data_IF_519449333412
#
_entry.id   IF_519449333412
#
_cell.length_a   1.000
_cell.length_b   1.000
_cell.length_c   1.000
_cell.angle_alpha   90.00
_cell.angle_beta   90.00
_cell.angle_gamma   90.00
#
_symmetry.space_group_name_H-M   'P 1'
#
loop_
_entity.id
_entity.type
_entity.pdbx_description
1 polymer ?
#
# COMPACT_ATOMS: atom_id res chain seq x y z
N UNK A 1 -53.95 -10.27 7.32
CA UNK A 1 -53.03 -11.26 7.75
C UNK A 1 -53.34 -12.22 6.57
N UNK A 2 -52.04 -12.13 5.93
CA UNK A 2 -51.91 -12.78 4.17
C UNK A 2 -50.74 -13.15 4.08
N UNK A 3 -50.49 -14.57 4.06
CA UNK A 3 -48.91 -15.37 4.01
C UNK A 3 -48.15 -15.15 3.03
N UNK A 4 -46.58 -14.27 3.57
CA UNK A 4 -45.75 -14.03 2.61
C UNK A 4 -44.68 -15.02 2.62
N UNK A 5 -44.46 -15.83 1.34
CA UNK A 5 -43.44 -17.34 2.14
C UNK A 5 -41.93 -16.69 2.50
N UNK A 6 -41.65 -17.45 3.51
CA UNK A 6 -40.39 -17.30 3.73
C UNK A 6 -39.08 -17.93 3.02
N UNK A 7 -38.94 -17.47 2.05
CA UNK A 7 -37.81 -18.04 1.19
C UNK A 7 -36.92 -18.29 1.40
N UNK A 8 -36.63 -19.94 2.17
CA UNK A 8 -35.29 -19.91 3.04
C UNK A 8 -34.50 -19.51 1.86
N UNK A 9 -33.35 -18.33 2.14
CA UNK A 9 -32.62 -18.34 1.55
C UNK A 9 -31.05 -19.42 1.61
N UNK A 10 -30.82 -20.29 0.43
CA UNK A 10 -29.92 -21.59 0.31
C UNK A 10 -28.44 -21.06 0.39
N UNK A 11 -28.17 -21.27 2.04
CA UNK A 11 -26.83 -20.64 2.31
C UNK A 11 -25.90 -21.17 1.40
N UNK A 12 -25.20 -21.04 0.61
CA UNK A 12 -24.11 -21.78 -0.58
C UNK A 12 -23.14 -21.22 0.77
N UNK A 13 -22.79 -22.05 0.96
CA UNK A 13 -21.35 -22.42 1.98
C UNK A 13 -20.44 -23.55 1.51
N UNK A 14 -19.61 -22.60 0.79
CA UNK A 14 -18.60 -23.73 -0.10
C UNK A 14 -17.58 -23.74 0.43
N UNK A 15 -16.62 -25.78 1.04
CA UNK A 15 -16.07 -25.17 1.55
C UNK A 15 -14.86 -26.73 0.91
N UNK A 16 -13.26 -26.55 1.17
CA UNK A 16 -12.26 -27.60 0.48
C UNK A 16 -11.08 -27.37 0.75
N UNK A 17 -10.22 -28.22 0.43
CA UNK A 17 -8.75 -27.73 0.01
C UNK A 17 -8.59 -26.79 -1.46
N UNK A 18 -8.08 -26.02 -1.01
CA UNK A 18 -7.77 -25.34 -2.43
C UNK A 18 -6.89 -25.97 -3.25
N UNK A 19 -7.07 -25.57 -4.56
CA UNK A 19 -6.28 -26.65 -5.58
C UNK A 19 -4.70 -25.49 -6.07
N UNK A 20 -3.71 -25.82 -6.27
CA UNK A 20 -2.37 -25.31 -6.52
C UNK A 20 -1.61 -25.53 -8.05
N UNK A 21 -0.79 -24.40 -8.32
CA UNK A 21 -0.25 -24.51 -8.97
C UNK A 21 1.66 -23.92 -9.09
N UNK A 22 2.39 -24.38 -9.17
CA UNK A 22 3.84 -23.73 -9.52
C UNK A 22 4.06 -22.63 -10.45
N UNK A 23 4.65 -21.70 -9.96
CA UNK A 23 4.54 -20.00 -10.40
C UNK A 23 5.77 -19.40 -10.29
N UNK A 24 6.23 -18.60 -10.78
CA UNK A 24 7.39 -17.94 -10.60
C UNK A 24 9.25 -18.39 -10.57
N UNK A 25 9.12 -19.60 -9.39
CA UNK A 25 10.09 -20.15 -9.10
C UNK A 25 9.84 -21.48 -8.47
N UNK A 26 11.20 -22.32 -8.19
CA UNK A 26 10.82 -23.48 -7.47
C UNK A 26 10.87 -23.50 -6.19
N UNK A 27 9.20 -24.18 -5.64
CA UNK A 27 9.21 -23.78 -4.45
C UNK A 27 8.49 -22.80 -4.34
N UNK A 28 7.67 -22.14 -4.85
CA UNK A 28 6.24 -21.28 -5.45
C UNK A 28 5.67 -21.64 -5.40
N UNK A 29 4.16 -21.50 -4.99
CA UNK A 29 3.13 -22.13 -5.61
C UNK A 29 1.71 -21.05 -5.44
N UNK A 30 0.93 -21.16 -5.97
CA UNK A 30 0.00 -20.27 -6.51
C UNK A 30 -1.02 -21.48 -5.75
N UNK A 31 -2.19 -20.47 -5.14
CA UNK A 31 -3.28 -21.64 -4.43
C UNK A 31 -4.30 -20.71 -4.93
N UNK A 32 -5.04 -21.21 -5.56
CA UNK A 32 -6.87 -20.74 -5.58
C UNK A 32 -8.02 -22.39 -5.24
N UNK A 33 -9.70 -21.30 -4.94
CA UNK A 33 -10.31 -22.36 -4.39
C UNK A 33 -11.07 -23.46 -6.05
N UNK A 34 -10.78 -22.87 -6.80
CA UNK A 34 -11.32 -23.47 -7.95
C UNK A 34 -10.58 -23.12 -9.30
N UNK A 35 -10.48 -23.68 -9.93
CA UNK A 35 -10.01 -23.75 -11.54
C UNK A 35 -10.87 -21.93 -11.80
N UNK A 36 -12.65 -22.30 -11.55
CA UNK A 36 -13.44 -21.06 -12.15
C UNK A 36 -12.85 -19.51 -11.25
N UNK A 37 -12.80 -19.93 -10.36
CA UNK A 37 -12.37 -18.82 -9.43
C UNK A 37 -10.65 -18.10 -9.86
N UNK A 38 -9.68 -19.40 -10.20
CA UNK A 38 -8.81 -18.87 -11.18
C UNK A 38 -8.75 -18.29 -11.79
N UNK A 39 -9.68 -18.63 -12.84
CA UNK A 39 -9.49 -17.90 -14.29
C UNK A 39 -10.81 -16.28 -13.86
N UNK A 40 -11.72 -16.18 -12.89
CA UNK A 40 -12.33 -15.08 -12.43
C UNK A 40 -11.88 -14.36 -12.13
N UNK A 41 -10.32 -14.68 -11.80
CA UNK A 41 -9.67 -13.32 -10.71
C UNK A 41 -9.02 -12.07 -11.67
N UNK A 42 -8.83 -11.23 -11.05
CA UNK A 42 -8.05 -9.81 -12.27
C UNK A 42 -6.38 -10.48 -12.10
N UNK A 43 -5.88 -9.66 -13.08
CA UNK A 43 -4.44 -9.85 -13.09
C UNK A 43 -4.02 -9.14 -11.81
N UNK A 44 -2.89 -10.17 -11.04
CA UNK A 44 -2.27 -9.33 -9.82
C UNK A 44 -1.41 -8.28 -9.94
N UNK A 45 -1.89 -7.00 -8.59
CA UNK A 45 -1.13 -5.91 -8.62
C UNK A 45 -0.14 -6.24 -7.76
N UNK A 46 -0.07 -7.45 -7.00
CA UNK A 46 1.65 -7.27 -6.38
C UNK A 46 2.83 -7.52 -6.78
N UNK A 47 2.47 -7.81 -8.74
CA UNK A 47 3.65 -8.00 -9.55
C UNK A 47 4.17 -6.95 -10.44
N UNK A 48 5.49 -6.50 -10.47
CA UNK A 48 5.59 -5.53 -11.82
C UNK A 48 5.18 -5.87 -13.04
N UNK A 49 5.34 -7.28 -13.67
CA UNK A 49 4.72 -7.89 -14.84
C UNK A 49 3.20 -8.46 -13.64
N UNK A 50 2.11 -7.92 -14.77
CA UNK A 50 0.40 -8.52 -13.71
C UNK A 50 1.06 -10.02 -14.30
N UNK A 51 1.32 -10.59 -15.52
CA UNK A 51 1.37 -11.86 -15.92
C UNK A 51 2.17 -12.87 -15.19
N UNK A 52 2.61 -12.25 -14.49
CA UNK A 52 3.72 -13.46 -14.46
C UNK A 52 3.42 -14.25 -12.83
N UNK A 53 2.33 -14.00 -11.94
CA UNK A 53 1.48 -14.85 -11.43
C UNK A 53 0.93 -15.84 -12.06
N UNK A 54 0.69 -15.83 -13.24
CA UNK A 54 -0.51 -16.40 -14.16
C UNK A 54 0.56 -17.30 -15.05
N UNK A 55 1.76 -17.48 -15.09
CA UNK A 55 2.52 -18.24 -15.81
C UNK A 55 3.24 -19.21 -15.05
N UNK A 56 2.78 -20.78 -15.04
CA UNK A 56 3.55 -22.10 -15.10
C UNK A 56 4.97 -21.99 -15.06
N UNK A 57 5.26 -22.74 -14.14
CA UNK A 57 7.01 -23.39 -14.35
C UNK A 57 6.98 -25.10 -14.16
N UNK A 58 7.78 -25.22 -14.54
CA UNK A 58 8.27 -26.81 -14.42
C UNK A 58 8.60 -26.99 -13.22
N UNK A 59 7.86 -27.73 -11.89
CA UNK A 59 8.21 -28.06 -11.07
C UNK A 59 8.39 -29.44 -10.28
N UNK A 60 9.03 -30.32 -9.75
CA UNK A 60 8.36 -31.19 -9.48
C UNK A 60 8.33 -32.07 -7.93
N UNK A 61 8.36 -30.41 -7.57
CA UNK A 61 7.93 -30.02 -5.56
C UNK A 61 6.32 -30.36 -5.37
N UNK A 62 5.72 -30.24 -4.51
CA UNK A 62 4.89 -30.35 -4.13
C UNK A 62 4.46 -29.39 -2.54
N UNK A 63 3.90 -28.20 -2.31
CA UNK A 63 3.34 -27.21 -1.41
C UNK A 63 3.59 -28.13 0.04
N UNK A 64 4.88 -28.27 1.08
CA UNK A 64 4.25 -28.41 2.44
C UNK A 64 3.28 -28.45 3.12
N UNK A 65 2.23 -27.32 2.96
CA UNK A 65 0.72 -27.00 3.41
C UNK A 65 -0.12 -26.69 2.10
N UNK A 66 -1.02 -27.17 2.34
CA UNK A 66 -2.23 -26.78 1.31
C UNK A 66 -3.35 -25.99 1.92
N UNK A 67 -3.53 -25.14 1.55
CA UNK A 67 -4.74 -24.63 2.25
C UNK A 67 -6.38 -25.08 2.20
N UNK A 68 -6.87 -25.03 3.32
CA UNK A 68 -8.15 -25.31 3.22
C UNK A 68 -9.35 -23.92 2.99
N UNK A 69 -10.31 -23.97 2.91
CA UNK A 69 -10.72 -22.66 2.57
C UNK A 69 -12.74 -23.00 2.76
N UNK A 70 -13.39 -21.61 3.40
CA UNK A 70 -14.52 -21.77 3.60
C UNK A 70 -15.25 -20.56 3.25
N UNK A 71 -16.00 -20.79 1.97
CA UNK A 71 -17.09 -19.18 1.96
C UNK A 71 -18.39 -19.17 2.52
N UNK A 72 -18.84 -18.17 3.37
CA UNK A 72 -19.99 -17.82 3.99
C UNK A 72 -20.47 -16.14 3.84
N UNK A 73 -21.26 -16.30 3.49
CA UNK A 73 -22.20 -14.64 2.97
C UNK A 73 -21.42 -13.63 2.65
N UNK A 74 -20.26 -14.12 1.47
CA UNK A 74 -19.86 -12.86 0.66
C UNK A 74 -18.01 -13.48 0.85
N UNK A 75 -18.00 -13.51 2.22
CA UNK A 75 -16.84 -13.75 3.10
C UNK A 75 -15.92 -15.17 2.00
N UNK A 76 -14.88 -14.84 2.38
CA UNK A 76 -13.66 -15.75 2.03
C UNK A 76 -12.84 -16.07 3.39
N UNK A 77 -12.68 -17.36 3.90
CA UNK A 77 -11.87 -17.29 4.67
C UNK A 77 -10.85 -18.56 4.61
N UNK A 78 -9.59 -18.46 4.71
CA UNK A 78 -8.24 -19.16 4.27
C UNK A 78 -7.47 -19.88 5.44
N UNK A 79 -7.38 -21.35 5.53
CA UNK A 79 -6.81 -21.51 7.00
C UNK A 79 -5.90 -22.63 6.08
N UNK A 80 -3.94 -22.06 6.29
CA UNK A 80 -3.44 -23.75 6.44
C UNK A 80 -3.14 -24.54 7.44
N UNK A 81 -4.13 -25.52 7.07
CA UNK A 81 -3.78 -26.87 8.46
C UNK A 81 -2.97 -27.82 7.55
N UNK A 82 -2.48 -28.75 8.36
CA UNK A 82 -1.73 -29.78 7.81
C UNK A 82 -2.64 -30.85 7.85
N UNK A 83 -2.25 -32.22 6.99
CA UNK A 83 -2.88 -33.05 6.62
C UNK A 83 -3.49 -34.39 7.44
N UNK A 84 -4.75 -34.19 7.04
CA UNK A 84 -5.79 -35.33 7.26
C UNK A 84 -5.76 -35.19 9.08
N UNK A 85 -5.33 -35.55 9.95
CA UNK A 85 -5.60 -34.80 11.32
C UNK A 85 -5.03 -33.27 11.50
N UNK A 86 -5.48 -32.38 12.34
CA UNK A 86 -5.35 -30.85 12.81
C UNK A 86 -4.00 -30.85 12.99
N UNK A 87 -3.48 -30.97 12.40
CA UNK A 87 -1.27 -30.69 13.22
C UNK A 87 -1.88 -28.83 12.36
N UNK A 88 -0.95 -28.00 13.56
CA UNK A 88 -1.31 -26.36 13.17
C UNK A 88 0.21 -26.03 13.15
N UNK A 89 0.55 -25.06 12.63
CA UNK A 89 1.95 -24.24 12.96
C UNK A 89 3.00 -24.65 14.12
N UNK A 90 3.97 -25.79 14.39
CA UNK A 90 4.83 -25.80 15.06
C UNK A 90 4.77 -25.24 16.60
N UNK A 91 4.76 -25.54 17.59
CA UNK A 91 4.65 -24.63 18.84
C UNK A 91 5.66 -23.90 19.29
N UNK A 92 6.08 -22.38 18.73
CA UNK A 92 7.11 -21.71 19.29
C UNK A 92 7.48 -21.08 17.30
N UNK A 93 6.61 -21.09 16.69
CA UNK A 93 6.49 -20.49 15.25
C UNK A 93 6.02 -19.09 15.61
N UNK A 94 7.09 -17.96 15.08
CA UNK A 94 6.69 -16.61 15.13
C UNK A 94 6.40 -16.14 14.03
N UNK A 95 5.55 -15.15 14.01
CA UNK A 95 4.53 -14.51 12.67
C UNK A 95 5.73 -12.84 12.71
N UNK A 96 5.50 -12.26 11.47
CA UNK A 96 6.22 -10.76 11.29
C UNK A 96 4.80 -10.57 9.72
N UNK A 97 5.02 -9.59 9.64
CA UNK A 97 4.27 -8.79 8.36
C UNK A 97 2.63 -7.92 8.60
N UNK A 98 2.10 -8.35 7.61
CA UNK A 98 0.92 -7.39 7.64
C UNK A 98 0.82 -5.91 7.36
N UNK A 99 1.92 -5.60 6.59
CA UNK A 99 2.10 -3.95 5.84
C UNK A 99 2.68 -2.79 7.10
N UNK A 100 2.09 -1.82 7.35
CA UNK A 100 2.27 -0.93 7.89
C UNK A 100 1.19 -1.17 9.19
N UNK A 101 2.53 -1.12 10.60
CA UNK A 101 1.54 -1.56 11.59
C UNK A 101 2.75 -0.98 12.87
N UNK A 102 1.85 -0.76 14.11
CA UNK A 102 2.58 0.13 15.19
C UNK A 102 3.20 -1.06 15.80
N UNK A 103 3.62 -0.59 16.76
CA UNK A 103 3.91 -1.64 18.48
C UNK A 103 5.20 -2.37 18.02
N UNK A 104 4.83 -3.96 18.15
CA UNK A 104 5.57 -4.62 18.46
C UNK A 104 6.03 -5.50 17.16
N UNK A 105 7.66 -5.89 16.51
CA UNK A 105 7.51 -6.29 15.24
C UNK A 105 6.91 -7.95 14.94
N UNK A 106 6.82 -8.42 16.16
CA UNK A 106 5.93 -9.69 16.21
C UNK A 106 4.92 -10.05 16.43
N UNK A 107 3.83 -10.53 15.75
CA UNK A 107 2.46 -10.45 15.64
C UNK A 107 1.81 -12.00 15.95
N UNK A 108 2.55 -12.75 16.38
CA UNK A 108 2.37 -14.01 16.93
C UNK A 108 1.04 -13.85 18.44
N UNK A 109 -0.07 -14.11 18.37
CA UNK A 109 -1.04 -13.47 19.28
C UNK A 109 -1.81 -12.47 18.63
N UNK A 110 -1.61 -11.64 17.86
CA UNK A 110 -2.12 -10.72 17.59
C UNK A 110 -3.51 -10.50 15.97
N UNK A 111 -3.94 -9.97 15.71
CA UNK A 111 -5.17 -9.43 15.21
C UNK A 111 -4.55 -8.29 14.51
N UNK A 112 -4.54 -8.32 12.65
CA UNK A 112 -4.01 -7.15 12.14
C UNK A 112 -5.02 -6.72 10.81
N UNK A 113 -5.29 -5.86 10.83
CA UNK A 113 -6.48 -4.93 9.69
C UNK A 113 -5.48 -4.40 8.31
N UNK A 114 -5.35 -5.11 7.42
CA UNK A 114 -5.02 -4.24 6.04
C UNK A 114 -5.82 -3.82 5.59
N UNK A 115 -6.02 -2.56 6.01
CA UNK A 115 -6.48 -1.49 5.40
C UNK A 115 -5.96 -0.12 5.35
N UNK A 116 -5.82 0.51 4.17
CA UNK A 116 -4.85 2.17 4.01
C UNK A 116 -6.05 3.17 4.67
N UNK A 117 -5.67 3.94 5.91
CA UNK A 117 -6.49 4.30 6.82
C UNK A 117 -5.37 5.74 7.60
N UNK A 118 -6.21 7.01 7.00
CA UNK A 118 -5.23 8.17 7.54
C UNK A 118 -5.40 8.09 9.31
N UNK A 119 -4.16 7.59 9.73
CA UNK A 119 -4.02 7.42 10.92
C UNK A 119 -2.85 8.35 11.81
N UNK A 120 -3.42 9.90 12.15
CA UNK A 120 -2.73 10.60 12.25
C UNK A 120 -2.56 10.60 14.07
N UNK A 121 -1.15 10.45 14.62
CA UNK A 121 -1.05 10.07 16.11
C UNK A 121 -1.08 8.65 16.33
N UNK A 122 -1.12 7.85 15.89
CA UNK A 122 -1.31 6.27 16.11
C UNK A 122 -0.43 5.73 17.06
N UNK A 123 -1.29 5.13 17.67
CA UNK A 123 -0.64 4.19 19.23
C UNK A 123 -0.11 2.94 18.47
N UNK A 124 0.67 2.11 20.13
CA UNK A 124 0.70 1.01 19.64
C UNK A 124 0.25 -0.31 19.10
N UNK A 125 -1.29 0.29 19.45
CA UNK A 125 -2.08 -1.09 19.00
C UNK A 125 -2.84 -0.52 17.88
N UNK A 126 -2.41 0.21 16.81
CA UNK A 126 -3.14 0.80 15.76
C UNK A 126 -2.66 -0.28 14.68
N UNK A 127 -3.66 -0.86 14.35
CA UNK A 127 -3.71 -2.24 13.25
C UNK A 127 -3.80 -1.66 11.98
N UNK A 128 -4.29 -0.57 11.77
CA UNK A 128 -4.04 -0.20 9.93
C UNK A 128 -4.00 1.18 9.94
N UNK A 129 -2.74 1.26 9.76
CA UNK A 129 -2.18 2.56 8.89
C UNK A 129 -2.12 2.73 7.62
N UNK A 130 -1.02 3.69 6.69
CA UNK A 130 -1.34 4.44 5.83
C UNK A 130 -1.20 2.70 4.25
N UNK A 131 -0.49 1.72 5.06
CA UNK A 131 0.12 0.56 3.30
C UNK A 131 -0.29 -0.46 4.02
N UNK A 132 -1.28 -1.30 3.36
CA UNK A 132 -2.07 -2.52 3.20
C UNK A 132 -0.67 -3.81 2.26
N UNK A 133 0.40 -4.19 2.96
CA UNK A 133 0.24 -5.50 2.54
C UNK A 133 -0.27 -6.83 3.22
N UNK A 134 -0.75 -7.95 2.11
CA UNK A 134 -1.55 -8.82 2.97
C UNK A 134 -0.36 -9.96 2.78
N UNK A 135 1.09 -9.64 3.34
CA UNK A 135 1.89 -10.54 3.47
C UNK A 135 2.10 -10.77 4.51
N UNK A 136 2.85 -12.11 4.90
CA UNK A 136 3.03 -12.67 6.10
C UNK A 136 4.48 -13.49 6.13
N UNK A 137 5.14 -13.09 6.84
CA UNK A 137 6.24 -13.86 7.21
C UNK A 137 6.28 -15.18 8.54
N UNK A 138 5.47 -16.68 8.66
CA UNK A 138 6.15 -17.34 9.75
C UNK A 138 7.51 -18.22 9.91
N UNK A 139 8.36 -18.06 10.98
CA UNK A 139 9.39 -18.49 11.04
C UNK A 139 9.14 -19.58 12.24
N UNK A 140 9.55 -21.34 11.76
CA UNK A 140 9.04 -22.37 12.66
C UNK A 140 10.49 -22.57 13.24
N UNK A 141 10.09 -23.33 14.46
CA UNK A 141 11.37 -23.57 15.72
C UNK A 141 12.21 -24.17 15.42
N UNK A 142 12.61 -24.67 13.58
CA UNK A 142 13.47 -25.45 13.61
C UNK A 142 14.77 -24.18 12.33
N UNK A 143 13.90 -23.03 12.29
CA UNK A 143 14.76 -21.77 11.99
C UNK A 143 14.06 -21.84 9.92
N UNK A 144 13.54 -22.37 9.80
CA UNK A 144 12.80 -22.94 8.11
C UNK A 144 11.44 -21.68 8.07
N UNK A 145 11.69 -20.95 7.32
CA UNK A 145 10.76 -19.74 7.07
C UNK A 145 9.71 -19.98 6.26
N UNK A 146 8.60 -19.54 5.89
CA UNK A 146 7.31 -19.76 5.34
C UNK A 146 6.61 -18.33 4.92
N UNK A 147 6.83 -17.34 3.79
CA UNK A 147 6.38 -16.41 3.42
C UNK A 147 5.26 -16.64 2.59
N UNK A 148 4.04 -15.68 3.30
CA UNK A 148 2.58 -15.85 2.81
C UNK A 148 1.85 -14.89 2.16
N UNK A 149 1.84 -14.31 0.58
CA UNK A 149 1.36 -13.34 0.47
C UNK A 149 -0.27 -13.64 0.20
N UNK A 150 -1.50 -13.13 0.36
CA UNK A 150 -2.34 -13.33 0.27
C UNK A 150 -3.02 -12.16 -1.29
N UNK A 151 -2.84 -12.57 -2.44
CA UNK A 151 -2.83 -11.21 -3.69
C UNK A 151 -4.11 -10.65 -3.82
N UNK A 152 -5.04 -10.74 -2.88
CA UNK A 152 -6.28 -9.66 -3.02
C UNK A 152 -6.23 -8.20 -2.93
N UNK A 153 -7.38 -7.53 -3.29
CA UNK A 153 -7.44 -5.87 -3.20
C UNK A 153 -8.52 -5.78 -2.61
N UNK A 154 -9.14 -6.63 -1.25
CA UNK A 154 -10.18 -6.77 -0.91
C UNK A 154 -9.72 -6.29 0.82
N UNK A 155 -10.54 -6.22 1.32
CA UNK A 155 -10.30 -5.60 3.29
C UNK A 155 -9.82 -7.16 3.56
N UNK A 156 -8.37 -7.33 4.19
CA UNK A 156 -7.70 -8.60 4.11
C UNK A 156 -7.63 -8.59 5.83
N UNK A 157 -8.55 -9.08 6.46
CA UNK A 157 -7.69 -9.36 8.04
C UNK A 157 -6.67 -10.76 8.46
N UNK A 158 -5.72 -10.55 9.13
CA UNK A 158 -5.11 -11.39 9.63
C UNK A 158 -5.09 -11.78 10.43
N UNK A 159 -5.46 -13.13 11.38
CA UNK A 159 -5.72 -13.27 12.72
C UNK A 159 -4.39 -14.64 13.02
N UNK A 160 -3.63 -14.27 14.38
CA UNK A 160 -2.40 -14.72 14.04
C UNK A 160 -2.46 -15.59 15.30
N UNK A 161 -3.71 -15.87 15.69
CA UNK A 161 -3.96 -17.34 17.07
C UNK A 161 -3.07 -18.19 17.56
N UNK A 162 -1.90 -17.81 18.00
CA UNK A 162 -1.30 -18.47 18.82
C UNK A 162 -1.42 -18.61 20.01
N UNK A 163 -3.10 -19.37 20.13
CA UNK A 163 -3.71 -20.07 21.41
C UNK A 163 -3.42 -21.35 21.29
N UNK A 164 -3.62 -21.87 22.75
CA UNK A 164 -3.58 -23.20 22.82
C UNK A 164 -3.58 -24.27 21.81
N UNK A 165 -5.04 -23.47 20.97
CA UNK A 165 -5.80 -24.40 19.77
C UNK A 165 -5.03 -24.22 18.71
N UNK A 166 -4.02 -23.51 18.20
CA UNK A 166 -3.43 -23.58 17.36
C UNK A 166 -3.86 -22.71 15.88
N UNK A 167 -5.07 -23.08 15.94
CA UNK A 167 -5.73 -22.67 14.60
C UNK A 167 -5.45 -20.51 14.17
N UNK A 168 -5.03 -20.87 12.75
CA UNK A 168 -5.31 -19.23 12.32
C UNK A 168 -6.26 -19.48 10.63
N UNK A 169 -6.68 -17.80 10.90
CA UNK A 169 -7.09 -17.72 9.48
C UNK A 169 -6.96 -16.78 8.93
N UNK A 170 -6.71 -16.42 7.65
CA UNK A 170 -6.51 -15.49 6.81
C UNK A 170 -8.54 -14.96 6.43
N UNK A 171 -9.09 -13.54 6.74
CA UNK A 171 -10.19 -13.39 6.65
C UNK A 171 -10.61 -12.17 5.40
N UNK A 172 -11.15 -13.07 4.47
CA UNK A 172 -11.44 -12.31 3.33
C UNK A 172 -10.59 -12.07 2.28
N UNK A 173 -9.89 -13.10 2.26
CA UNK A 173 -8.71 -12.98 1.06
C UNK A 173 -9.36 -14.06 -0.29
N UNK A 174 -10.07 -12.75 -0.97
CA UNK A 174 -11.05 -12.97 -2.28
C UNK A 174 -9.43 -12.81 -2.97
N UNK A 175 -9.15 -13.67 -3.67
CA UNK A 175 -7.88 -13.73 -4.45
C UNK A 175 -7.03 -14.62 -4.02
N UNK A 176 -5.95 -15.27 -5.43
CA UNK A 176 -4.96 -16.38 -4.70
C UNK A 176 -3.67 -15.97 -3.97
N UNK A 177 -3.21 -16.94 -3.28
CA UNK A 177 -2.50 -17.18 -2.54
C UNK A 177 -0.80 -17.63 -3.02
N UNK A 178 0.60 -16.85 -2.45
CA UNK A 178 1.59 -16.87 -3.36
C UNK A 178 2.88 -16.76 -2.04
N UNK A 179 3.87 -17.48 -2.40
CA UNK A 179 5.16 -17.79 -1.72
C UNK A 179 6.32 -17.18 -1.59
N UNK A 180 7.48 -16.55 -0.84
CA UNK A 180 8.45 -15.76 -0.97
C UNK A 180 9.07 -15.79 0.18
N UNK A 181 10.57 -15.29 -0.01
CA UNK A 181 11.91 -14.85 1.04
C UNK A 181 12.25 -13.46 0.47
N UNK A 182 13.33 -12.47 1.32
CA UNK A 182 14.16 -11.70 0.71
C UNK A 182 14.59 -10.46 1.76
N UNK A 183 15.44 -9.48 1.39
CA UNK A 183 15.99 -8.43 1.93
C UNK A 183 16.92 -6.67 1.90
N UNK A 184 16.80 -5.86 2.80
CA UNK A 184 17.70 -4.93 1.85
C UNK A 184 16.94 -3.02 2.37
N UNK A 185 17.37 -1.96 3.02
CA UNK A 185 17.11 -0.78 3.27
C UNK A 185 16.96 0.47 2.87
N UNK A 186 16.01 1.75 3.51
CA UNK A 186 16.00 3.24 3.31
C UNK A 186 15.93 4.27 2.50
N UNK A 187 15.45 5.20 2.31
CA UNK A 187 14.90 6.81 3.80
C UNK A 187 14.50 7.87 2.77
N UNK A 188 13.52 8.47 3.56
CA UNK A 188 13.08 9.81 2.98
C UNK A 188 12.07 11.05 3.53
N UNK A 189 11.89 12.00 3.36
CA UNK A 189 10.83 13.17 3.94
C UNK A 189 10.63 14.71 3.07
N UNK A 190 10.57 15.72 3.86
CA UNK A 190 8.81 16.16 4.29
C UNK A 190 8.84 17.86 3.65
N UNK A 191 7.12 18.51 4.20
CA UNK A 191 6.47 19.33 3.17
C UNK A 191 5.81 21.13 3.46
N UNK A 192 5.67 21.70 3.02
CA UNK A 192 4.44 22.97 3.61
C UNK A 192 3.03 23.26 2.34
N UNK A 193 2.44 23.65 2.39
CA UNK A 193 0.92 23.57 2.33
C UNK A 193 0.02 24.78 1.70
N UNK A 194 -1.56 24.94 1.71
CA UNK A 194 -2.52 25.42 0.77
C UNK A 194 -1.99 25.85 -0.26
N UNK A 195 -3.06 24.31 -0.86
CA UNK A 195 -2.38 24.37 -2.83
C UNK A 195 -3.55 24.49 -3.47
N UNK A 196 -3.34 24.51 -5.03
CA UNK A 196 -3.98 23.90 -5.91
C UNK A 196 -3.07 22.58 -6.12
N UNK A 197 -3.89 21.61 -6.58
CA UNK A 197 -3.03 20.32 -6.50
C UNK A 197 -2.00 20.26 -7.80
N UNK A 198 -2.23 20.88 -8.91
CA UNK A 198 -1.47 20.76 -10.14
C UNK A 198 -2.07 22.41 -10.73
N UNK A 199 -1.20 22.87 -9.93
CA UNK A 199 -1.24 24.75 -10.02
C UNK A 199 -0.49 25.31 -8.71
N UNK A 200 0.60 26.30 -8.84
CA UNK A 200 1.52 27.10 -8.03
C UNK A 200 0.63 28.34 -7.58
N UNK A 201 0.52 28.99 -6.09
CA UNK A 201 0.76 30.06 -5.49
C UNK A 201 1.25 31.17 -6.42
N UNK A 202 0.63 31.09 -7.15
CA UNK A 202 0.99 32.49 -8.17
C UNK A 202 1.95 33.66 -7.89
N UNK A 203 1.39 33.96 -6.45
CA UNK A 203 1.27 35.47 -5.77
C UNK A 203 2.55 34.91 -4.57
N UNK A 204 2.98 33.88 -4.69
CA UNK A 204 4.43 33.22 -4.04
C UNK A 204 5.48 32.61 -4.55
N UNK A 205 5.44 32.04 -5.72
CA UNK A 205 6.27 31.14 -6.54
C UNK A 205 5.51 31.46 -8.64
N UNK A 206 5.77 32.75 -8.36
CA UNK A 206 5.33 33.40 -9.89
C UNK A 206 6.09 32.74 -10.81
N UNK A 207 7.94 32.06 -10.75
CA UNK A 207 8.57 31.72 -11.24
C UNK A 207 9.23 30.81 -10.62
N UNK A 208 8.68 29.01 -10.69
CA UNK A 208 9.35 27.89 -10.26
C UNK A 208 10.01 27.37 -10.71
N UNK A 209 10.27 27.70 -12.30
CA UNK A 209 12.14 27.66 -12.71
C UNK A 209 13.16 28.11 -12.33
N UNK A 210 13.11 29.37 -12.16
CA UNK A 210 14.24 30.09 -11.31
C UNK A 210 14.38 29.66 -9.92
N UNK A 211 13.52 29.36 -9.32
CA UNK A 211 13.16 28.82 -7.52
C UNK A 211 13.93 27.89 -8.22
N UNK A 212 13.74 26.72 -8.51
CA UNK A 212 14.55 25.23 -8.73
C UNK A 212 15.75 25.44 -8.86
N UNK A 213 16.16 26.15 -10.01
CA UNK A 213 17.66 26.41 -10.99
C UNK A 213 18.30 27.10 -9.47
N UNK A 214 17.87 27.97 -9.01
CA UNK A 214 18.84 28.73 -7.68
C UNK A 214 18.67 27.28 -6.16
N UNK A 215 17.92 26.12 -6.52
CA UNK A 215 18.25 25.80 -5.24
C UNK A 215 19.21 24.68 -6.14
N UNK A 216 18.91 24.34 -7.24
CA UNK A 216 20.26 23.57 -7.90
C UNK A 216 21.40 24.18 -8.17
N UNK A 217 21.68 25.47 -8.49
CA UNK A 217 23.23 26.31 -8.05
C UNK A 217 23.93 26.02 -6.62
N UNK A 218 22.90 25.64 -5.64
CA UNK A 218 23.67 25.76 -4.18
C UNK A 218 23.40 24.16 -4.07
N UNK A 219 23.27 23.16 -4.92
CA UNK A 219 23.54 21.65 -4.81
C UNK A 219 22.70 20.97 -3.96
N UNK A 220 20.83 21.75 -3.78
CA UNK A 220 19.61 21.21 -3.36
C UNK A 220 18.69 20.33 -4.28
N UNK A 221 18.13 19.46 -4.44
CA UNK A 221 17.26 18.44 -4.95
C UNK A 221 15.57 19.61 -4.33
N UNK A 222 15.01 19.49 -5.56
CA UNK A 222 13.63 20.11 -5.39
C UNK A 222 12.53 18.87 -5.68
N UNK A 223 11.92 18.41 -4.42
CA UNK A 223 11.19 17.49 -3.95
C UNK A 223 9.68 18.19 -3.61
N UNK A 224 8.76 17.61 -4.46
CA UNK A 224 7.49 18.52 -4.71
C UNK A 224 6.01 17.99 -4.44
N UNK A 225 5.12 18.08 -3.51
CA UNK A 225 4.12 16.91 -3.18
C UNK A 225 2.87 17.51 -3.67
N UNK A 226 2.46 16.76 -4.32
CA UNK A 226 1.10 16.44 -4.89
C UNK A 226 0.12 15.42 -5.12
N UNK A 227 -1.02 16.14 -4.36
CA UNK A 227 -2.35 15.56 -3.64
C UNK A 227 -3.20 15.24 -4.95
N UNK A 228 -3.99 14.39 -4.30
CA UNK A 228 -5.00 13.95 -5.42
C UNK A 228 -6.47 13.97 -5.28
N UNK A 229 -6.75 14.86 -4.65
CA UNK A 229 -8.11 15.33 -4.69
C UNK A 229 -8.04 16.72 -5.51
N UNK A 230 -8.22 16.81 -6.41
CA UNK A 230 -8.65 18.09 -7.10
C UNK A 230 -9.94 18.49 -6.95
N UNK A 231 -9.32 20.17 -6.76
CA UNK A 231 -10.48 20.80 -6.12
C UNK A 231 -11.58 21.09 -7.25
N UNK A 232 -13.13 20.78 -7.14
CA UNK A 232 -14.10 20.91 -7.54
C UNK A 232 -14.73 22.51 -7.95
N UNK A 233 -14.02 22.91 -9.08
CA UNK A 233 -13.86 24.69 -9.66
C UNK A 233 -14.09 24.38 -10.62
N UNK A 234 -15.26 25.54 -11.30
CA UNK A 234 -15.33 25.36 -12.78
C UNK A 234 -14.45 26.75 -13.00
N UNK A 235 -14.06 26.02 -14.42
CA UNK A 235 -13.06 27.17 -14.95
C UNK A 235 -11.40 26.76 -14.51
N UNK A 236 -11.26 25.98 -13.13
CA UNK A 236 -10.21 25.02 -13.01
C UNK A 236 -9.64 24.32 -14.28
N UNK A 237 -8.77 24.78 -14.59
CA UNK A 237 -8.15 23.36 -16.51
C UNK A 237 -7.63 22.12 -15.99
N UNK A 238 -7.18 22.06 -14.56
CA UNK A 238 -7.20 20.29 -14.30
C UNK A 238 -8.76 19.66 -14.23
N UNK A 239 -9.40 20.13 -13.59
CA UNK A 239 -10.93 19.93 -12.97
C UNK A 239 -11.57 19.57 -14.86
N UNK A 240 -11.55 20.98 -15.48
CA UNK A 240 -12.15 20.59 -16.71
C UNK A 240 -11.95 19.82 -17.72
N UNK A 241 -10.42 19.74 -17.73
CA UNK A 241 -9.57 18.61 -18.26
C UNK A 241 -9.83 17.22 -18.53
N UNK A 242 -10.12 16.90 -16.53
CA UNK A 242 -10.31 15.95 -16.32
C UNK A 242 -11.92 15.09 -16.26
N UNK A 243 -12.64 16.17 -16.63
CA UNK A 243 -14.04 15.81 -16.95
C UNK A 243 -14.23 15.76 -18.03
N UNK A 244 -13.45 16.21 -19.33
CA UNK A 244 -13.56 16.28 -20.47
C UNK A 244 -12.89 14.72 -21.01
N UNK A 245 -12.08 14.48 -20.39
CA UNK A 245 -11.71 12.86 -20.42
C UNK A 245 -12.46 11.94 -19.41
N UNK A 246 -13.54 11.74 -18.64
CA UNK A 246 -14.01 11.37 -17.88
C UNK A 246 -12.87 10.46 -16.97
N UNK A 247 -12.32 10.96 -16.41
CA UNK A 247 -11.40 10.64 -15.22
C UNK A 247 -11.70 10.72 -13.89
N UNK A 248 -12.55 10.59 -13.46
CA UNK A 248 -13.30 10.77 -12.22
C UNK A 248 -14.04 9.79 -11.68
N UNK A 249 -13.49 9.58 -10.64
CA UNK A 249 -14.22 8.45 -9.69
C UNK A 249 -15.53 8.72 -9.25
N UNK A 250 -16.79 7.99 -10.20
CA UNK A 250 -18.18 8.41 -10.12
C UNK A 250 -19.25 7.17 -9.01
N UNK A 251 -20.17 8.11 -8.46
CA UNK A 251 -21.27 7.38 -7.81
C UNK A 251 -21.79 6.57 -8.51
N UNK A 252 -22.92 5.41 -7.94
CA UNK A 252 -24.04 5.04 -8.99
C UNK A 252 -24.97 5.95 -9.67
N UNK A 253 -24.99 7.27 -9.08
CA UNK A 253 -26.06 7.65 -10.48
C UNK A 253 -25.22 8.99 -11.37
N UNK A 254 -24.01 8.28 -11.82
CA UNK A 254 -23.26 8.21 -12.71
C UNK A 254 -22.23 9.95 -12.31
N UNK A 255 -22.17 10.79 -11.30
CA UNK A 255 -22.09 12.01 -11.11
C UNK A 255 -20.66 11.69 -10.39
N UNK A 256 -19.38 12.47 -10.63
CA UNK A 256 -17.73 12.54 -9.54
C UNK A 256 -18.58 12.80 -8.23
N UNK A 257 -17.78 11.34 -7.48
CA UNK A 257 -17.41 11.55 -6.41
C UNK A 257 -17.02 12.70 -5.22
N UNK A 258 -17.73 13.54 -5.12
CA UNK A 258 -16.94 14.60 -4.12
C UNK A 258 -16.67 14.39 -2.69
N UNK A 259 -15.66 15.33 -2.26
CA UNK A 259 -15.22 14.86 -0.53
C UNK A 259 -14.30 16.04 -0.62
N UNK A 260 -13.82 16.43 0.82
CA UNK A 260 -13.17 17.74 1.26
C UNK A 260 -12.26 16.77 1.56
N UNK A 261 -10.75 18.21 1.08
CA UNK A 261 -9.31 17.83 1.02
C UNK A 261 -8.93 19.07 1.41
N UNK A 262 -8.04 19.43 1.42
CA UNK A 262 -6.80 20.44 1.72
C UNK A 262 -7.61 21.90 0.96
N UNK A 263 -7.89 21.48 -0.26
CA UNK A 263 -8.52 23.02 -0.76
C UNK A 263 -10.01 23.06 -0.91
N UNK A 264 -10.67 22.42 -0.24
CA UNK A 264 -11.67 22.38 -0.12
C UNK A 264 -12.93 20.95 -0.79
N UNK A 265 -14.16 21.20 -1.46
CA UNK A 265 -14.75 20.13 -2.03
C UNK A 265 -13.94 19.56 -2.97
N UNK A 266 -13.25 18.37 -3.38
CA UNK A 266 -12.61 17.75 -4.74
C UNK A 266 -13.33 16.46 -4.76
N UNK A 267 -12.78 16.68 -6.42
CA UNK A 267 -13.00 15.23 -7.36
C UNK A 267 -12.16 14.45 -7.02
N UNK A 268 -11.67 12.73 -7.59
CA UNK A 268 -10.90 12.03 -7.11
C UNK A 268 -10.70 11.63 -8.46
N UNK A 269 -9.58 11.53 -9.18
CA UNK A 269 -8.93 10.40 -10.50
C UNK A 269 -9.43 8.99 -10.03
N UNK A 270 -10.25 8.40 -11.24
CA UNK A 270 -9.89 6.87 -10.76
C UNK A 270 -8.89 5.90 -11.21
N UNK A 271 -7.79 6.37 -10.40
CA UNK A 271 -6.74 5.30 -10.92
C UNK A 271 -6.08 4.06 -11.65
N UNK A 272 -7.48 3.35 -11.21
CA UNK A 272 -7.78 2.16 -11.22
C UNK A 272 -8.32 2.08 -13.41
N UNK A 273 -8.57 2.84 -13.44
CA UNK A 273 -8.88 3.01 -14.95
C UNK A 273 -7.65 3.66 -15.62
N UNK A 274 -7.08 3.02 -17.11
CA UNK A 274 -6.08 3.21 -17.93
C UNK A 274 -5.45 4.75 -18.26
N UNK A 275 -6.76 5.39 -19.04
CA UNK A 275 -7.09 6.68 -19.36
C UNK A 275 -6.85 7.88 -17.87
N UNK A 276 -7.38 7.71 -17.28
CA UNK A 276 -6.68 8.37 -15.78
C UNK A 276 -5.56 8.53 -15.68
N UNK A 277 -4.66 7.20 -15.20
CA UNK A 277 -3.69 7.05 -15.03
C UNK A 277 -2.79 7.96 -16.11
N UNK A 278 -2.93 7.87 -18.01
CA UNK A 278 -2.11 8.74 -18.54
C UNK A 278 -2.47 9.83 -18.98
N UNK A 279 -3.95 10.16 -18.21
CA UNK A 279 -4.05 11.75 -18.24
C UNK A 279 -3.71 12.34 -17.13
N UNK A 280 -2.96 11.92 -15.68
CA UNK A 280 -2.25 12.19 -14.72
C UNK A 280 -0.61 12.19 -15.11
N UNK A 281 -0.33 10.92 -15.55
CA UNK A 281 1.13 11.12 -15.90
C UNK A 281 1.38 12.19 -17.17
N UNK A 282 0.71 12.47 -18.07
CA UNK A 282 0.84 14.01 -18.43
C UNK A 282 0.93 15.01 -17.96
N UNK A 283 -0.01 15.33 -16.71
CA UNK A 283 -0.15 16.32 -16.45
C UNK A 283 1.33 16.51 -15.37
N UNK A 284 1.49 15.01 -14.55
CA UNK A 284 3.24 15.05 -14.35
C UNK A 284 3.74 15.34 -14.86
N UNK A 285 4.33 14.71 -16.08
CA UNK A 285 5.22 14.82 -17.38
C UNK A 285 5.47 16.61 -17.16
N UNK A 286 4.68 17.69 -17.13
CA UNK A 286 4.26 18.65 -17.37
C UNK A 286 4.86 19.50 -16.49
N UNK A 287 4.25 19.00 -14.79
CA UNK A 287 4.44 19.70 -14.12
C UNK A 287 6.23 19.55 -13.55
N UNK A 288 7.04 18.66 -14.12
CA UNK A 288 8.38 17.87 -13.85
C UNK A 288 9.34 18.59 -15.00
N UNK A 289 8.55 19.35 -16.27
CA UNK A 289 9.16 20.52 -16.71
C UNK A 289 9.90 21.77 -16.41
N UNK A 290 9.40 21.90 -15.03
CA UNK A 290 9.41 23.12 -14.03
C UNK A 290 10.88 23.01 -13.49
N UNK A 291 11.33 21.99 -13.78
CA UNK A 291 12.95 21.47 -13.02
C UNK A 291 13.07 20.20 -12.01
N UNK A 292 11.78 20.13 -11.54
CA UNK A 292 11.61 19.11 -10.63
C UNK A 292 12.37 18.12 -10.56
N UNK A 293 13.00 17.63 -9.36
CA UNK A 293 13.33 16.09 -9.70
C UNK A 293 13.08 15.15 -8.97
N UNK A 294 11.83 14.88 -7.83
CA UNK A 294 11.01 14.14 -7.44
C UNK A 294 9.70 14.51 -6.60
N UNK A 295 8.77 13.80 -7.07
CA UNK A 295 7.74 13.87 -6.36
C UNK A 295 6.98 13.60 -5.25
N UNK A 296 6.26 13.83 -4.15
CA UNK A 296 5.40 13.09 -3.57
C UNK A 296 3.96 13.22 -3.43
N UNK A 297 3.78 12.08 -3.11
CA UNK A 297 1.82 11.71 -3.48
C UNK A 297 1.69 11.51 -1.71
N UNK A 298 0.66 12.52 -1.14
CA UNK A 298 0.35 12.31 0.16
C UNK A 298 -1.44 12.49 0.05
N UNK A 299 -1.80 12.09 1.24
CA UNK A 299 -3.24 12.13 1.59
C UNK A 299 -3.89 10.92 0.13
N UNK A 300 -3.43 10.39 -0.43
CA UNK A 300 -3.56 9.29 -1.11
C UNK A 300 -3.81 7.39 -0.87
N UNK A 301 -4.29 7.76 0.68
CA UNK A 301 -5.07 6.37 0.59
C UNK A 301 -6.32 6.06 -0.11
N UNK A 302 -7.37 7.22 -0.32
CA UNK A 302 -8.69 7.34 0.34
C UNK A 302 -9.47 5.95 0.85
N UNK A 303 -9.82 5.91 1.67
CA UNK A 303 -10.40 4.61 2.47
C UNK A 303 -11.43 3.56 1.88
N UNK A 304 -11.38 4.41 0.52
CA UNK A 304 -12.24 3.95 -0.57
C UNK A 304 -12.02 2.22 -1.36
N UNK A 305 -10.44 2.79 -1.44
CA UNK A 305 -9.47 2.22 -2.22
C UNK A 305 -8.62 1.21 -2.65
N UNK A 306 -8.01 -0.05 -1.76
CA UNK A 306 -6.69 -0.40 -1.31
C UNK A 306 -5.43 -0.24 -1.88
N UNK A 307 -5.78 0.21 -3.47
CA UNK A 307 -4.49 0.02 -4.27
C UNK A 307 -4.28 1.96 -4.74
N UNK A 308 -5.44 2.97 -4.57
CA UNK A 308 -5.35 4.13 -4.62
C UNK A 308 -3.80 5.25 -5.30
N UNK A 309 -3.25 4.40 -3.42
CA UNK A 309 -2.00 5.11 -3.25
C UNK A 309 -1.12 5.11 -4.36
N UNK A 310 -0.79 3.15 -4.59
CA UNK A 310 -0.33 2.59 -5.45
C UNK A 310 -0.31 3.14 -7.22
N UNK A 311 -1.25 2.73 -6.86
CA UNK A 311 -1.69 3.69 -9.09
C UNK A 311 -1.66 4.97 -8.93
N UNK A 312 -1.97 5.64 -8.15
CA UNK A 312 -1.18 7.45 -8.20
C UNK A 312 0.20 7.04 -8.01
N UNK A 313 0.63 6.24 -7.58
CA UNK A 313 2.56 6.79 -7.30
C UNK A 313 3.09 5.67 -8.48
N UNK A 314 2.29 5.36 -9.03
CA UNK A 314 2.75 4.26 -10.34
C UNK A 314 2.18 5.51 -11.70
N UNK A 315 1.45 6.25 -11.63
CA UNK A 315 0.89 6.85 -12.43
C UNK A 315 1.87 8.16 -12.49
N UNK A 316 1.94 8.58 -11.16
CA UNK A 316 3.32 9.87 -10.92
C UNK A 316 4.86 10.03 -11.53
N UNK A 317 5.32 7.94 -11.36
CA UNK A 317 6.60 7.53 -11.88
C UNK A 317 6.56 7.37 -13.25
N UNK A 318 5.57 6.88 -13.71
CA UNK A 318 5.81 7.09 -15.30
C UNK A 318 5.19 8.04 -16.12
N UNK A 319 4.87 9.33 -15.25
CA UNK A 319 4.79 10.10 -15.99
C UNK A 319 6.48 11.95 -15.69
N UNK A 320 7.33 11.24 -14.58
CA UNK A 320 8.47 11.33 -14.34
C UNK A 320 9.13 11.06 -15.27
N UNK A 321 9.04 9.26 -15.85
CA UNK A 321 9.70 8.68 -17.34
C UNK A 321 9.42 9.38 -18.22
N UNK A 322 8.39 9.75 -18.58
CA UNK A 322 7.53 10.50 -20.17
C UNK A 322 8.39 12.03 -19.70
N UNK A 323 8.74 12.81 -18.72
CA UNK A 323 9.71 14.31 -18.75
C UNK A 323 10.56 13.94 -19.51
N UNK A 324 12.08 13.33 -18.65
CA UNK A 324 13.30 12.99 -19.00
C UNK A 324 13.37 11.51 -18.53
N UNK A 325 13.45 10.57 -19.23
CA UNK A 325 13.96 9.23 -19.50
C UNK A 325 15.37 8.92 -19.26
N UNK A 326 16.25 10.03 -19.01
CA UNK A 326 17.98 10.17 -18.13
C UNK A 326 17.57 10.47 -16.94
N UNK A 327 17.27 10.94 -16.26
CA UNK A 327 16.59 11.18 -14.69
C UNK A 327 15.99 9.69 -14.54
N UNK A 328 16.36 9.02 -13.42
CA UNK A 328 15.46 8.23 -12.45
C UNK A 328 14.65 9.02 -11.49
N UNK A 329 13.39 8.44 -11.99
CA UNK A 329 12.58 9.32 -11.26
C UNK A 329 12.63 8.98 -9.61
N UNK A 330 11.76 9.94 -8.74
CA UNK A 330 12.10 9.85 -7.54
C UNK A 330 10.71 9.88 -7.02
N UNK A 331 9.62 9.33 -6.50
CA UNK A 331 8.52 9.44 -6.04
C UNK A 331 8.45 8.42 -4.23
N UNK A 332 8.17 9.33 -3.86
CA UNK A 332 7.70 8.88 -2.10
C UNK A 332 6.05 9.01 -2.17
N UNK A 333 5.20 7.91 -1.36
CA UNK A 333 3.78 7.81 -1.48
C UNK A 333 3.63 7.61 0.03
N UNK A 334 2.64 7.76 0.54
CA UNK A 334 2.01 7.55 2.10
C UNK A 334 1.38 6.59 1.86
N UNK A 335 0.22 6.29 1.11
CA UNK A 335 -0.43 5.00 1.22
C UNK A 335 -0.11 4.15 0.06
N UNK A 336 0.11 3.02 0.45
CA UNK A 336 0.53 1.48 -0.58
C UNK A 336 -0.15 0.46 -0.50
N UNK A 337 0.00 -0.66 -1.36
CA UNK A 337 -0.07 -1.55 -1.70
C UNK A 337 1.43 -2.33 -1.86
N UNK A 338 0.91 -3.94 -1.67
CA UNK A 338 2.54 -4.48 -2.25
C UNK A 338 2.73 -4.57 -3.47
N UNK A 339 4.11 -4.14 -3.84
CA UNK A 339 4.28 -3.68 -5.35
C UNK A 339 4.37 -2.02 -5.45
N UNK A 340 3.88 -1.31 -4.32
CA UNK A 340 4.53 -0.25 -4.55
C UNK A 340 6.04 0.44 -4.49
N UNK A 341 7.00 -0.69 -3.86
CA UNK A 341 8.29 -0.29 -3.81
C UNK A 341 8.86 -0.45 -5.56
N UNK A 342 8.16 -0.57 -6.20
CA UNK A 342 8.71 -0.83 -7.59
C UNK A 342 8.92 0.59 -8.63
N UNK A 343 7.60 1.57 -7.67
CA UNK A 343 7.09 2.72 -8.33
C UNK A 343 7.82 4.00 -6.75
N UNK A 344 7.71 3.67 -5.64
CA UNK A 344 8.17 4.66 -4.84
C UNK A 344 8.35 4.29 -3.62
N UNK A 345 9.08 4.79 -2.55
CA UNK A 345 9.41 5.06 -1.60
C UNK A 345 8.34 5.11 -0.23
N UNK A 346 8.72 5.19 0.69
CA UNK A 346 7.13 5.54 1.36
C UNK A 346 7.71 6.23 2.93
N UNK A 347 7.19 6.65 3.92
CA UNK A 347 7.74 7.26 5.15
C UNK A 347 6.53 6.85 6.24
N UNK A 348 6.39 6.54 7.47
CA UNK A 348 5.70 5.99 8.65
C UNK A 348 4.24 7.35 8.66
N UNK A 349 3.74 7.80 7.93
CA UNK A 349 2.85 8.58 8.29
C UNK A 349 3.01 10.09 8.74
N UNK A 350 1.84 10.09 9.84
CA UNK A 350 1.89 10.94 10.77
C UNK A 350 1.90 11.14 12.19
N UNK A 351 3.74 10.79 12.35
CA UNK A 351 3.47 10.30 14.01
C UNK A 351 4.09 11.48 14.85
N UNK A 352 4.14 11.54 16.36
CA UNK A 352 4.47 12.54 16.97
C UNK A 352 6.06 12.55 17.76
N UNK A 353 6.34 13.75 18.10
CA UNK A 353 7.64 14.29 18.58
C UNK A 353 8.17 13.50 19.94
N UNK A 354 7.30 12.28 20.33
CA UNK A 354 7.93 11.60 21.72
C UNK A 354 8.78 10.50 21.53
N UNK A 355 8.97 10.13 22.91
CA UNK A 355 10.04 8.98 22.55
C UNK A 355 9.23 7.40 22.37
N UNK A 356 7.72 7.61 22.52
CA UNK A 356 7.27 6.29 22.15
C UNK A 356 7.13 5.87 20.57
N UNK A 357 6.66 7.11 19.86
CA UNK A 357 6.78 6.72 18.09
C UNK A 357 8.04 7.02 18.14
N UNK A 358 9.01 7.36 18.49
CA UNK A 358 10.67 6.89 18.22
C UNK A 358 11.16 5.29 18.44
N UNK A 359 10.65 4.92 19.30
CA UNK A 359 10.87 3.88 19.34
C UNK A 359 10.21 2.76 18.61
N UNK A 360 8.69 2.96 18.46
CA UNK A 360 7.97 2.43 17.35
C UNK A 360 8.36 2.65 16.04
N UNK A 361 9.33 3.63 15.62
CA UNK A 361 9.78 4.06 14.34
C UNK A 361 10.90 2.58 13.60
N UNK A 362 11.25 1.65 14.98
CA UNK A 362 12.17 1.25 14.18
C UNK A 362 11.70 0.16 14.16
N UNK A 363 10.53 -0.67 15.32
CA UNK A 363 9.61 -1.56 14.72
C UNK A 363 8.80 -1.70 13.59
N UNK A 364 8.39 -0.50 12.96
CA UNK A 364 7.82 0.05 12.07
C UNK A 364 8.84 0.05 10.53
N UNK A 365 9.64 0.42 10.96
CA UNK A 365 10.92 0.45 9.77
C UNK A 365 10.84 -0.63 9.38
N UNK A 366 11.85 -1.98 10.52
CA UNK A 366 11.88 -3.47 10.13
C UNK A 366 10.90 -4.11 9.57
N UNK A 367 9.29 -3.64 10.14
CA UNK A 367 7.91 -4.31 9.70
C UNK A 367 8.02 -3.92 8.04
N UNK A 368 7.74 -2.42 7.76
CA UNK A 368 7.99 -2.35 6.09
C UNK A 368 9.15 -3.21 4.89
N UNK A 369 10.34 -3.22 5.88
CA UNK A 369 11.24 -4.09 5.50
C UNK A 369 10.87 -5.31 5.47
N UNK A 370 10.53 -6.39 6.35
CA UNK A 370 9.81 -7.74 6.03
C UNK A 370 8.72 -7.38 5.44
N UNK A 371 7.82 -6.62 4.40
CA UNK A 371 7.02 -6.47 2.95
C UNK A 371 7.09 -6.12 2.54
N UNK A 372 8.62 -6.47 1.84
CA UNK A 372 9.56 -5.87 0.75
C UNK A 372 9.99 -4.92 0.23
N UNK A 373 9.52 -3.84 1.00
CA UNK A 373 10.14 -2.77 0.30
C UNK A 373 11.35 -2.01 0.99
N UNK A 374 12.33 -1.78 -0.09
CA UNK A 374 13.45 -1.23 -0.06
C UNK A 374 14.13 0.08 0.77
N UNK A 375 13.01 1.21 0.13
CA UNK A 375 13.23 2.74 0.22
C UNK A 375 12.20 3.75 1.48
N UNK A 376 12.09 3.37 2.75
CA UNK A 376 11.14 3.67 3.66
C UNK A 376 12.25 4.26 5.09
N UNK A 377 11.07 5.33 5.41
CA UNK A 377 11.76 6.12 6.55
C UNK A 377 10.58 6.47 7.66
N UNK A 378 11.15 6.72 8.98
CA UNK A 378 9.85 6.79 10.05
C UNK A 378 10.22 9.16 9.93
N UNK A 379 9.51 9.83 10.49
CA UNK A 379 9.97 10.89 10.33
C UNK A 379 10.27 11.39 11.76
N UNK A 380 11.69 12.59 11.64
CA UNK A 380 12.26 12.56 12.67
C UNK A 380 11.36 13.75 13.92
N UNK A 381 11.01 14.80 13.21
CA UNK A 381 10.26 15.95 14.09
C UNK A 381 8.44 15.53 12.76
N UNK A 382 7.62 14.89 14.35
CA UNK A 382 6.21 14.81 14.03
C UNK A 382 5.32 15.84 13.94
N UNK A 383 4.47 15.64 13.49
CA UNK A 383 3.59 16.76 12.70
C UNK A 383 2.74 17.72 14.17
N UNK A 384 3.04 18.85 13.70
CA UNK A 384 2.51 19.54 14.33
C UNK A 384 2.98 19.58 16.23
N UNK A 385 3.74 18.86 16.53
CA UNK A 385 4.21 19.47 18.01
C UNK A 385 5.49 19.84 17.88
N UNK A 386 5.93 20.58 19.20
CA UNK A 386 7.02 21.05 19.72
C UNK A 386 7.93 20.23 19.96
N UNK A 387 9.38 20.55 19.80
CA UNK A 387 10.54 19.32 19.55
C UNK A 387 11.59 19.55 20.77
N UNK A 388 11.59 19.03 21.72
CA UNK A 388 12.56 18.70 23.26
C UNK A 388 14.05 18.69 22.32
N UNK A 389 14.94 19.65 22.12
CA UNK A 389 15.92 19.09 22.17
C UNK A 389 17.22 17.98 22.83
N UNK A 390 16.40 17.58 23.54
CA UNK A 390 17.27 15.96 23.82
C UNK A 390 16.31 14.90 22.68
N UNK A 391 15.93 14.97 21.83
CA UNK A 391 15.62 14.06 21.05
C UNK A 391 15.44 14.71 19.66
N UNK A 392 16.10 15.76 19.09
CA UNK A 392 16.81 15.80 17.67
C UNK A 392 18.37 16.54 17.89
N UNK A 393 18.97 15.13 18.16
CA UNK A 393 20.49 14.97 18.28
C UNK A 393 21.24 15.68 16.50
N UNK A 394 21.03 17.13 15.80
CA UNK A 394 22.10 17.08 14.67
C UNK A 394 23.82 17.25 14.93
N UNK A 395 24.06 16.66 14.05
CA UNK A 395 25.70 16.61 14.49
C UNK A 395 26.03 18.02 13.90
N UNK A 396 27.22 18.37 14.69
CA UNK A 396 27.54 20.09 14.91
C UNK A 396 28.62 19.91 13.80
N UNK A 397 28.12 20.61 12.64
CA UNK A 397 28.63 20.67 11.42
C UNK A 397 29.99 22.02 12.06
N UNK A 398 30.89 21.62 12.10
CA UNK A 398 32.56 22.49 12.76
C UNK A 398 32.81 23.10 11.75
N UNK A 399 32.64 24.26 11.32
CA UNK A 399 32.66 25.32 10.01
C UNK A 399 34.29 24.87 10.04
N UNK A 400 34.79 24.57 8.84
CA UNK A 400 36.39 24.77 8.65
C UNK A 400 36.58 26.05 7.77
N UNK A 401 37.55 26.82 8.35
CA UNK A 401 37.90 27.90 7.59
C UNK A 401 39.05 27.60 6.88
#
# INVERSE_FOLDING_TARGET
MTDSEVKAATSDSTAGKMIFQPILEDGVFRFDCSANDREAVYPSLSFINNKSRDVLVMSNKTPSYIPTFECRLGQQIVKLEWSFLVVKFPAGTSFYGTGEVSGQLERTGKRVFTWNTDAWGYGPETTSLYQSHPWVLAVLPNGEALGILADTTRRCEGLFLCLQSGHWAIINAVGAMTLKRELNTGSGSKPFGNKKNIGLIDERFPDPKSLVKDLHNIGFKAIWMLDPGIKHEEGYFVYASGSKHDVWIQKADGKPFVGDVWPGPCVFPDFTQSKARAWWANLVKDFISNGVDGIWNDMNEPAIFKVYGMLMARSTYEGMGLADRRKRPFVLTRAGFIGSQSYAATWTGDNLSNWEHLQMSISMMLQLKVNGLSIYSSIVKGARCTLSARILILPEVQGGK
#
